data_IF_841130737677
#
_entry.id   IF_841130737677
#
_cell.length_a   1.000
_cell.length_b   1.000
_cell.length_c   1.000
_cell.angle_alpha   90.00
_cell.angle_beta   90.00
_cell.angle_gamma   90.00
#
_symmetry.space_group_name_H-M   'P 1'
#
loop_
_entity.id
_entity.type
_entity.pdbx_description
1 polymer ?
#
# COMPACT_ATOMS: atom_id res chain seq x y z
N UNK A 1 -119.71 -61.66 -39.52
CA UNK A 1 -118.68 -62.38 -38.38
C UNK A 1 -118.18 -62.65 -39.51
N UNK A 2 -116.64 -63.24 -39.70
CA UNK A 2 -115.80 -63.80 -39.83
C UNK A 2 -115.54 -65.16 -38.98
N UNK A 3 -116.12 -66.27 -39.42
CA UNK A 3 -115.64 -67.67 -38.60
C UNK A 3 -114.01 -67.96 -39.02
N UNK A 4 -113.32 -68.44 -38.25
CA UNK A 4 -112.13 -68.53 -37.70
C UNK A 4 -112.45 -70.46 -38.42
N UNK A 5 -111.90 -70.81 -39.32
CA UNK A 5 -111.89 -72.22 -39.27
C UNK A 5 -110.69 -72.75 -38.16
N UNK A 6 -111.93 -74.16 -37.41
CA UNK A 6 -110.60 -74.61 -36.98
C UNK A 6 -110.37 -75.81 -38.00
N UNK A 7 -109.08 -76.52 -38.42
CA UNK A 7 -108.97 -78.04 -39.01
C UNK A 7 -108.63 -78.81 -37.79
N UNK A 8 -109.83 -79.64 -37.67
CA UNK A 8 -109.61 -81.48 -36.96
C UNK A 8 -109.27 -82.33 -37.39
N UNK A 9 -108.52 -83.50 -38.02
CA UNK A 9 -107.88 -84.77 -38.45
C UNK A 9 -109.35 -85.98 -38.65
N UNK A 10 -109.94 -85.72 -37.78
CA UNK A 10 -111.48 -86.53 -37.54
C UNK A 10 -112.38 -86.46 -36.59
N UNK A 11 -113.64 -86.34 -36.69
CA UNK A 11 -114.35 -85.89 -36.26
C UNK A 11 -115.59 -87.48 -36.70
N UNK A 12 -115.59 -88.30 -35.66
CA UNK A 12 -116.47 -89.72 -35.90
C UNK A 12 -117.71 -89.26 -35.54
N UNK A 13 -118.80 -89.28 -36.28
CA UNK A 13 -120.11 -89.36 -35.81
C UNK A 13 -120.95 -90.84 -35.72
N UNK A 14 -121.43 -91.33 -34.69
CA UNK A 14 -122.28 -92.36 -34.53
C UNK A 14 -123.85 -91.62 -34.35
N UNK A 15 -124.23 -92.11 -35.44
CA UNK A 15 -126.00 -92.06 -35.92
C UNK A 15 -126.99 -92.71 -35.10
N UNK A 16 -127.20 -92.43 -33.97
CA UNK A 16 -127.83 -93.14 -33.03
C UNK A 16 -128.30 -92.70 -31.99
N UNK A 17 -130.16 -91.15 -32.05
CA UNK A 17 -130.28 -90.65 -31.62
C UNK A 17 -130.32 -90.60 -29.94
N UNK A 18 -129.45 -89.61 -29.50
CA UNK A 18 -129.86 -88.92 -28.05
C UNK A 18 -128.58 -87.99 -27.31
N UNK A 19 -128.93 -87.00 -27.02
CA UNK A 19 -127.79 -86.14 -26.94
C UNK A 19 -126.57 -86.21 -26.18
N UNK A 20 -125.37 -84.91 -26.86
CA UNK A 20 -124.29 -85.01 -25.75
C UNK A 20 -123.74 -83.81 -27.07
N UNK A 21 -123.50 -82.57 -25.59
CA UNK A 21 -122.71 -80.87 -25.76
C UNK A 21 -121.45 -81.88 -25.39
N UNK A 22 -120.23 -81.17 -26.18
CA UNK A 22 -119.13 -81.40 -26.43
C UNK A 22 -118.00 -80.52 -26.25
N UNK A 23 -117.39 -80.04 -25.20
CA UNK A 23 -116.58 -78.92 -24.57
C UNK A 23 -114.80 -79.66 -25.08
N UNK A 24 -114.09 -78.98 -25.79
CA UNK A 24 -112.85 -79.36 -25.97
C UNK A 24 -111.93 -79.02 -24.63
N UNK A 25 -111.43 -79.97 -23.38
CA UNK A 25 -111.38 -79.41 -22.61
C UNK A 25 -109.97 -79.35 -21.95
N UNK A 26 -108.57 -79.46 -23.18
CA UNK A 26 -107.41 -79.06 -22.40
C UNK A 26 -106.39 -79.19 -24.25
N UNK A 27 -106.02 -78.74 -24.46
CA UNK A 27 -104.27 -78.33 -25.01
C UNK A 27 -103.44 -78.88 -24.57
N UNK A 28 -103.45 -79.72 -23.50
CA UNK A 28 -102.50 -80.01 -22.58
C UNK A 28 -101.18 -80.63 -23.62
N UNK A 29 -100.10 -79.36 -24.07
CA UNK A 29 -98.71 -79.57 -24.48
C UNK A 29 -98.03 -79.54 -23.06
N UNK A 30 -97.77 -80.46 -22.46
CA UNK A 30 -96.50 -80.32 -21.72
C UNK A 30 -95.11 -80.58 -22.05
N UNK A 31 -94.96 -78.94 -21.91
CA UNK A 31 -93.21 -78.46 -22.80
C UNK A 31 -93.20 -77.58 -22.08
N UNK A 32 -92.30 -77.97 -20.68
CA UNK A 32 -91.29 -77.21 -19.54
C UNK A 32 -90.26 -76.72 -20.88
N UNK A 33 -90.09 -75.05 -20.84
CA UNK A 33 -89.28 -74.97 -21.39
C UNK A 33 -89.21 -74.02 -22.39
N UNK A 34 -90.01 -74.49 -23.76
CA UNK A 34 -89.88 -73.61 -24.97
C UNK A 34 -90.79 -72.55 -24.46
N UNK A 35 -89.77 -71.30 -24.70
CA UNK A 35 -90.12 -69.80 -24.79
C UNK A 35 -91.25 -69.61 -25.97
N UNK A 36 -92.51 -69.44 -25.40
CA UNK A 36 -93.24 -68.45 -25.74
C UNK A 36 -93.26 -67.50 -26.09
N UNK A 37 -92.83 -66.97 -27.39
CA UNK A 37 -92.57 -65.83 -27.75
C UNK A 37 -93.75 -64.69 -28.07
N UNK A 38 -94.10 -63.91 -27.05
CA UNK A 38 -94.50 -62.73 -27.22
C UNK A 38 -94.57 -62.27 -28.60
N UNK A 39 -95.48 -62.24 -29.36
CA UNK A 39 -95.12 -61.71 -30.74
C UNK A 39 -95.99 -60.57 -30.63
N UNK A 40 -96.34 -60.14 -29.92
CA UNK A 40 -97.58 -58.38 -29.94
C UNK A 40 -97.03 -57.55 -28.96
N UNK A 41 -95.90 -57.09 -28.74
CA UNK A 41 -95.20 -55.94 -27.76
C UNK A 41 -93.97 -55.34 -28.39
N UNK A 42 -94.24 -54.37 -28.76
CA UNK A 42 -92.84 -53.21 -28.95
C UNK A 42 -92.17 -53.28 -27.46
N UNK A 43 -91.23 -52.69 -27.59
CA UNK A 43 -89.65 -51.84 -27.23
C UNK A 43 -89.49 -52.35 -25.73
N UNK A 44 -89.78 -53.40 -24.47
CA UNK A 44 -88.85 -53.84 -23.52
C UNK A 44 -88.93 -55.36 -23.51
N UNK A 45 -87.87 -56.18 -23.42
CA UNK A 45 -87.99 -57.78 -22.75
C UNK A 45 -87.98 -57.52 -21.88
N UNK A 46 -89.62 -58.19 -21.96
CA UNK A 46 -90.79 -58.53 -20.87
C UNK A 46 -90.37 -60.34 -20.59
N UNK A 47 -89.99 -60.57 -19.58
CA UNK A 47 -90.02 -62.21 -19.13
C UNK A 47 -91.40 -62.10 -18.10
N UNK A 48 -91.82 -64.07 -18.87
CA UNK A 48 -93.33 -64.21 -17.91
C UNK A 48 -92.24 -64.90 -16.65
N UNK A 49 -93.06 -64.37 -15.51
CA UNK A 49 -92.76 -64.50 -13.81
C UNK A 49 -93.77 -64.71 -13.08
N UNK A 50 -93.02 -65.53 -12.07
CA UNK A 50 -94.89 -66.05 -10.74
C UNK A 50 -94.64 -64.67 -10.45
N UNK A 51 -95.63 -63.95 -10.49
CA UNK A 51 -96.05 -62.81 -9.92
C UNK A 51 -96.96 -62.42 -8.38
N UNK A 52 -97.00 -64.29 -7.86
CA UNK A 52 -96.69 -64.18 -6.50
C UNK A 52 -98.16 -63.72 -6.33
N UNK A 53 -98.94 -64.22 -7.16
CA UNK A 53 -100.67 -64.70 -6.97
C UNK A 53 -101.23 -65.87 -7.32
N UNK A 54 -100.11 -67.05 -7.01
CA UNK A 54 -100.21 -68.10 -7.74
C UNK A 54 -100.08 -68.48 -9.33
N UNK A 55 -100.07 -67.04 -10.37
CA UNK A 55 -99.90 -67.13 -11.94
C UNK A 55 -98.94 -66.85 -12.40
N UNK A 56 -98.71 -66.70 -13.73
CA UNK A 56 -97.40 -65.87 -14.21
C UNK A 56 -98.15 -64.80 -15.23
N UNK A 57 -97.22 -63.59 -14.64
CA UNK A 57 -97.68 -62.56 -16.06
C UNK A 57 -96.27 -62.01 -16.53
N UNK A 58 -96.50 -61.28 -17.78
CA UNK A 58 -94.95 -60.77 -18.43
C UNK A 58 -94.99 -59.19 -17.45
N UNK A 59 -93.64 -59.46 -17.18
CA UNK A 59 -93.35 -58.17 -16.18
C UNK A 59 -91.90 -57.31 -16.95
N UNK A 60 -92.10 -56.28 -16.95
CA UNK A 60 -90.58 -55.66 -16.97
C UNK A 60 -89.85 -56.29 -15.80
N UNK A 61 -88.05 -56.36 -16.16
CA UNK A 61 -87.03 -56.21 -15.09
C UNK A 61 -87.34 -55.03 -14.71
N UNK A 62 -87.34 -55.30 -13.02
CA UNK A 62 -86.51 -54.19 -12.23
C UNK A 62 -85.28 -53.66 -12.03
N UNK A 63 -84.98 -52.68 -13.12
CA UNK A 63 -83.29 -52.18 -13.01
C UNK A 63 -82.96 -51.26 -11.91
N UNK A 64 -82.31 -51.74 -11.08
CA UNK A 64 -82.29 -50.74 -10.02
C UNK A 64 -80.63 -50.31 -10.79
N UNK A 65 -80.50 -49.87 -11.31
CA UNK A 65 -79.18 -48.88 -12.16
C UNK A 65 -79.89 -47.61 -12.34
N UNK A 66 -79.98 -46.82 -10.80
CA UNK A 66 -79.54 -45.43 -10.91
C UNK A 66 -78.54 -44.94 -11.52
N UNK A 67 -78.70 -44.91 -12.46
CA UNK A 67 -77.98 -43.47 -12.66
C UNK A 67 -78.23 -41.56 -12.40
N UNK A 68 -76.79 -41.60 -11.78
CA UNK A 68 -77.36 -40.27 -11.11
C UNK A 68 -77.59 -39.22 -11.97
N UNK A 69 -78.26 -38.41 -11.79
CA UNK A 69 -78.34 -37.23 -12.59
C UNK A 69 -76.77 -36.43 -12.52
N UNK A 70 -76.77 -35.56 -13.90
CA UNK A 70 -75.24 -34.53 -13.52
C UNK A 70 -75.13 -34.09 -12.44
N UNK A 71 -76.27 -33.21 -12.12
CA UNK A 71 -76.46 -32.60 -11.11
C UNK A 71 -75.99 -32.82 -9.39
N UNK A 72 -76.28 -34.62 -9.59
CA UNK A 72 -76.24 -34.98 -8.66
C UNK A 72 -74.97 -35.67 -8.56
N UNK A 73 -73.90 -35.53 -9.40
CA UNK A 73 -72.55 -36.10 -9.75
C UNK A 73 -71.91 -34.22 -8.83
N UNK A 74 -72.48 -33.71 -9.38
CA UNK A 74 -71.83 -31.74 -9.46
C UNK A 74 -72.15 -31.80 -8.07
N UNK A 75 -72.81 -32.04 -7.00
CA UNK A 75 -73.02 -32.02 -5.99
C UNK A 75 -72.16 -32.93 -5.12
N UNK A 76 -72.06 -33.69 -5.42
CA UNK A 76 -70.82 -34.73 -4.95
C UNK A 76 -69.47 -34.39 -4.96
N UNK A 77 -68.68 -34.05 -6.21
CA UNK A 77 -67.95 -33.33 -6.82
C UNK A 77 -67.97 -31.99 -6.02
N UNK A 78 -68.49 -31.14 -5.68
CA UNK A 78 -68.83 -29.79 -4.91
C UNK A 78 -68.74 -29.91 -3.82
N UNK A 79 -69.35 -30.95 -3.24
CA UNK A 79 -69.14 -31.28 -1.02
C UNK A 79 -68.02 -31.69 -1.45
N UNK A 80 -66.77 -32.24 -1.99
CA UNK A 80 -65.56 -33.19 -1.73
C UNK A 80 -64.83 -31.81 -1.79
N UNK A 81 -64.44 -30.70 -1.69
CA UNK A 81 -64.02 -29.56 -2.32
C UNK A 81 -64.41 -28.43 -1.55
N UNK A 82 -65.59 -28.56 -0.81
CA UNK A 82 -66.32 -26.86 -0.14
C UNK A 82 -66.02 -27.38 1.56
N UNK A 83 -65.45 -26.32 1.84
CA UNK A 83 -65.16 -26.71 3.46
C UNK A 83 -63.79 -27.11 4.19
N UNK A 84 -63.01 -27.80 3.14
CA UNK A 84 -62.04 -28.71 3.40
C UNK A 84 -61.04 -27.38 3.84
N UNK A 85 -59.39 -28.32 4.05
CA UNK A 85 -58.20 -27.57 4.58
C UNK A 85 -57.12 -28.42 3.52
N UNK A 86 -57.09 -27.32 2.34
CA UNK A 86 -56.28 -27.65 1.09
C UNK A 86 -54.86 -27.57 1.72
N UNK A 87 -53.81 -28.38 1.51
CA UNK A 87 -52.58 -27.49 1.83
C UNK A 87 -51.78 -27.08 0.71
N UNK A 88 -51.16 -25.77 0.76
CA UNK A 88 -50.30 -25.61 -0.50
C UNK A 88 -51.80 -24.95 -1.82
N UNK A 89 -52.62 -25.24 -1.95
CA UNK A 89 -53.29 -24.96 -3.01
C UNK A 89 -54.95 -24.38 -2.73
N UNK A 90 -55.56 -23.41 -3.25
CA UNK A 90 -56.96 -23.16 -2.94
C UNK A 90 -57.62 -23.84 -4.11
N UNK A 91 -58.87 -25.08 -3.74
CA UNK A 91 -59.51 -25.73 -4.60
C UNK A 91 -61.56 -25.42 -4.48
N UNK A 92 -61.33 -24.66 -5.77
CA UNK A 92 -63.47 -24.49 -5.39
C UNK A 92 -63.70 -25.26 -6.64
N UNK A 93 -65.25 -25.68 -6.43
CA UNK A 93 -66.05 -25.95 -6.99
C UNK A 93 -66.86 -24.98 -7.81
N UNK A 94 -66.60 -24.83 -8.84
CA UNK A 94 -67.85 -23.48 -9.24
C UNK A 94 -69.09 -24.14 -10.08
N UNK A 95 -70.46 -24.11 -9.22
CA UNK A 95 -71.30 -24.63 -9.88
C UNK A 95 -71.79 -24.10 -11.39
N UNK A 96 -71.70 -22.93 -11.42
CA UNK A 96 -72.47 -22.58 -12.47
C UNK A 96 -71.44 -22.98 -13.44
N UNK A 97 -70.39 -23.68 -14.10
CA UNK A 97 -69.57 -24.50 -14.87
C UNK A 97 -69.40 -25.68 -15.13
N UNK A 98 -69.45 -26.22 -13.93
CA UNK A 98 -69.43 -27.68 -13.62
C UNK A 98 -67.82 -28.29 -12.94
N UNK A 99 -67.36 -27.03 -12.94
CA UNK A 99 -65.25 -27.28 -13.16
C UNK A 99 -64.90 -27.25 -11.47
N UNK A 100 -63.58 -27.73 -11.28
CA UNK A 100 -62.92 -27.30 -10.10
C UNK A 100 -61.68 -26.29 -10.78
N UNK A 101 -61.84 -25.22 -10.06
CA UNK A 101 -60.84 -24.15 -10.33
C UNK A 101 -59.73 -24.47 -9.01
N UNK A 102 -58.23 -24.45 -9.63
CA UNK A 102 -56.87 -24.49 -9.27
C UNK A 102 -56.32 -23.36 -8.76
N UNK A 103 -56.28 -22.97 -7.38
CA UNK A 103 -55.83 -21.21 -7.14
C UNK A 103 -54.79 -22.06 -6.28
N UNK A 104 -53.21 -21.64 -6.50
CA UNK A 104 -52.24 -21.38 -5.85
C UNK A 104 -52.10 -20.28 -5.17
N UNK A 105 -52.65 -20.32 -3.68
CA UNK A 105 -52.24 -19.01 -3.14
C UNK A 105 -50.84 -18.37 -2.40
N UNK A 106 -50.08 -19.32 -2.68
CA UNK A 106 -48.77 -18.61 -1.73
C UNK A 106 -47.43 -19.37 -2.71
N UNK A 107 -47.23 -19.46 -3.94
CA UNK A 107 -46.47 -19.58 -4.45
C UNK A 107 -45.49 -18.20 -4.87
N UNK A 108 -44.87 -17.51 -4.21
CA UNK A 108 -44.70 -16.19 -4.29
C UNK A 108 -42.69 -16.60 -5.20
N UNK A 109 -43.08 -17.76 -6.10
CA UNK A 109 -41.98 -17.76 -7.34
C UNK A 109 -42.46 -17.67 -8.52
N UNK A 110 -42.52 -17.36 -9.36
CA UNK A 110 -42.77 -17.23 -10.72
C UNK A 110 -41.31 -17.89 -11.27
N UNK A 111 -41.30 -19.07 -12.07
CA UNK A 111 -40.56 -19.68 -12.34
C UNK A 111 -41.05 -19.67 -14.22
N UNK A 112 -41.35 -18.60 -14.40
CA UNK A 112 -41.41 -17.99 -15.70
C UNK A 112 -41.44 -16.67 -16.53
N UNK A 113 -40.13 -16.39 -16.07
CA UNK A 113 -40.23 -15.03 -16.77
C UNK A 113 -39.64 -14.25 -15.82
N UNK A 114 -38.59 -14.10 -14.85
CA UNK A 114 -38.36 -12.97 -14.18
C UNK A 114 -39.08 -12.96 -12.61
N UNK A 115 -38.22 -13.91 -11.79
CA UNK A 115 -38.46 -13.89 -10.50
C UNK A 115 -38.37 -12.18 -10.08
N UNK A 116 -39.76 -11.86 -9.33
CA UNK A 116 -40.11 -10.18 -8.94
C UNK A 116 -38.82 -9.66 -8.65
N UNK A 117 -38.18 -8.83 -9.18
CA UNK A 117 -37.13 -8.32 -8.78
C UNK A 117 -36.93 -8.03 -7.41
N UNK A 118 -36.18 -8.56 -6.68
CA UNK A 118 -35.67 -8.91 -5.49
C UNK A 118 -35.57 -7.60 -4.65
N UNK A 119 -36.57 -6.74 -4.52
CA UNK A 119 -36.37 -5.25 -3.72
C UNK A 119 -35.22 -5.68 -2.76
N UNK A 120 -35.49 -6.90 -1.91
CA UNK A 120 -34.26 -6.73 -0.82
C UNK A 120 -34.05 -8.23 -0.58
N UNK A 121 -32.64 -8.73 0.02
CA UNK A 121 -32.23 -9.91 0.29
C UNK A 121 -32.01 -10.07 1.73
N UNK A 122 -31.88 -11.02 2.64
CA UNK A 122 -31.78 -11.63 3.70
C UNK A 122 -29.76 -11.97 3.91
N UNK A 123 -29.12 -10.83 4.22
CA UNK A 123 -27.97 -11.44 4.28
C UNK A 123 -27.47 -11.64 5.92
N UNK A 124 -26.19 -12.65 6.12
CA UNK A 124 -25.88 -12.97 7.56
C UNK A 124 -24.16 -12.85 7.11
N UNK A 125 -23.84 -12.24 8.15
CA UNK A 125 -22.76 -11.73 8.24
C UNK A 125 -21.82 -13.67 9.01
N UNK A 126 -20.86 -13.63 8.05
CA UNK A 126 -19.68 -14.31 8.07
C UNK A 126 -18.36 -13.65 8.51
N UNK A 127 -18.00 -12.82 9.79
CA UNK A 127 -16.90 -12.74 9.80
C UNK A 127 -15.69 -13.07 10.37
N UNK A 128 -16.02 -14.82 10.69
CA UNK A 128 -14.79 -15.18 11.26
C UNK A 128 -14.20 -16.80 10.42
N UNK A 129 -15.01 -16.98 9.18
CA UNK A 129 -14.61 -18.55 8.61
C UNK A 129 -13.66 -17.77 7.50
N UNK A 130 -12.43 -18.84 7.38
CA UNK A 130 -11.07 -18.71 6.22
C UNK A 130 -11.97 -19.18 5.05
N UNK A 131 -12.11 -18.32 4.12
CA UNK A 131 -12.69 -18.72 3.05
C UNK A 131 -12.36 -17.49 1.72
N UNK A 132 -12.82 -17.69 0.44
CA UNK A 132 -12.87 -16.89 -0.39
C UNK A 132 -14.20 -16.40 -0.74
N UNK A 133 -14.38 -15.55 -0.93
CA UNK A 133 -15.63 -14.67 -1.01
C UNK A 133 -15.32 -13.91 -2.44
N UNK A 134 -16.34 -13.63 -2.95
CA UNK A 134 -16.05 -12.77 -4.47
C UNK A 134 -17.77 -11.93 -4.22
N UNK A 135 -17.11 -10.48 -4.47
CA UNK A 135 -17.97 -9.56 -4.48
C UNK A 135 -18.66 -9.57 -5.73
N UNK A 136 -20.01 -9.39 -5.61
CA UNK A 136 -20.74 -9.34 -6.81
C UNK A 136 -21.05 -7.94 -7.70
N UNK A 137 -20.81 -8.44 -8.81
CA UNK A 137 -21.06 -7.41 -9.65
C UNK A 137 -22.17 -6.85 -10.90
N UNK A 138 -22.23 -6.05 -11.54
CA UNK A 138 -23.51 -6.14 -12.74
C UNK A 138 -22.33 -5.53 -13.81
N UNK A 139 -22.76 -5.45 -15.32
CA UNK A 139 -22.11 -5.04 -15.84
C UNK A 139 -22.70 -3.83 -16.91
N UNK A 140 -23.82 -3.51 -16.15
CA UNK A 140 -24.58 -2.07 -16.96
C UNK A 140 -24.68 -1.49 -15.69
N UNK A 141 -24.72 0.40 -16.10
CA UNK A 141 -25.05 1.21 -15.10
C UNK A 141 -26.55 1.20 -14.32
N UNK A 142 -27.68 1.04 -15.12
CA UNK A 142 -28.61 0.67 -14.96
C UNK A 142 -29.60 -0.67 -15.92
N UNK A 143 -31.14 -0.98 -15.08
CA UNK A 143 -31.36 -2.39 -15.86
C UNK A 143 -31.76 -3.13 -15.36
N UNK A 144 -32.65 -4.09 -15.58
CA UNK A 144 -32.45 -5.62 -15.30
C UNK A 144 -31.03 -6.20 -15.90
N UNK A 145 -29.65 -6.07 -14.68
CA UNK A 145 -28.73 -6.90 -14.88
C UNK A 145 -28.53 -8.60 -14.14
N UNK A 146 -27.97 -9.53 -14.99
CA UNK A 146 -27.05 -10.66 -14.26
C UNK A 146 -26.26 -9.75 -13.26
N UNK A 147 -26.33 -11.09 -11.98
CA UNK A 147 -24.87 -11.07 -10.74
C UNK A 147 -23.67 -11.37 -11.39
N UNK A 148 -22.79 -11.05 -11.64
CA UNK A 148 -21.02 -11.73 -12.28
C UNK A 148 -20.37 -11.78 -10.73
N UNK A 149 -19.66 -12.62 -10.48
CA UNK A 149 -18.55 -12.30 -9.91
C UNK A 149 -16.93 -12.57 -10.72
N UNK A 150 -15.97 -11.79 -10.06
CA UNK A 150 -14.41 -12.87 -10.42
C UNK A 150 -13.49 -12.98 -9.85
N UNK A 151 -13.06 -13.98 -10.14
CA UNK A 151 -12.26 -14.81 -9.77
C UNK A 151 -10.72 -14.32 -9.42
N UNK A 152 -10.42 -13.14 -10.11
CA UNK A 152 -9.39 -11.92 -9.60
C UNK A 152 -9.74 -10.76 -8.56
N UNK A 153 -10.90 -10.72 -8.24
CA UNK A 153 -10.88 -9.79 -6.63
C UNK A 153 -12.00 -10.64 -5.91
N UNK A 154 -11.04 -10.91 -4.97
CA UNK A 154 -11.71 -11.70 -3.79
C UNK A 154 -11.38 -10.90 -1.74
N UNK A 155 -12.43 -11.20 -1.34
CA UNK A 155 -12.49 -10.60 -0.03
C UNK A 155 -12.48 -12.14 0.70
N UNK A 156 -11.50 -12.07 1.88
CA UNK A 156 -11.58 -12.67 2.89
C UNK A 156 -11.90 -12.85 4.42
N UNK A 157 -13.62 -12.83 4.89
CA UNK A 157 -13.85 -12.39 5.97
C UNK A 157 -13.19 -12.75 7.44
N UNK A 158 -12.39 -13.75 7.26
CA UNK A 158 -11.04 -13.76 8.92
C UNK A 158 -10.21 -12.94 9.04
N UNK A 159 -9.29 -12.67 7.80
CA UNK A 159 -8.29 -11.88 7.30
C UNK A 159 -8.50 -10.44 7.12
N UNK A 160 -9.66 -10.39 7.03
CA UNK A 160 -10.11 -8.79 5.93
C UNK A 160 -9.31 -8.29 5.02
N UNK A 161 -8.49 -9.27 4.36
CA UNK A 161 -8.23 -8.64 3.56
C UNK A 161 -8.64 -8.93 1.99
N UNK A 162 -9.28 -7.93 1.12
CA UNK A 162 -9.21 -7.59 -0.29
C UNK A 162 -8.12 -7.80 -1.04
N UNK A 163 -8.27 -8.93 -2.13
CA UNK A 163 -7.07 -9.09 -3.03
C UNK A 163 -7.51 -9.07 -4.34
N UNK A 164 -6.75 -8.11 -4.98
CA UNK A 164 -7.27 -7.75 -6.53
C UNK A 164 -5.77 -8.23 -7.36
N UNK A 165 -5.61 -9.10 -8.53
CA UNK A 165 -4.68 -9.16 -9.67
C UNK A 165 -4.29 -7.89 -9.99
N UNK A 166 -4.72 -6.97 -10.11
CA UNK A 166 -4.36 -5.43 -10.69
C UNK A 166 -5.32 -4.25 -10.01
N UNK A 167 -4.92 -3.29 -9.70
CA UNK A 167 -5.84 -2.45 -9.45
C UNK A 167 -4.88 -0.51 -9.98
N UNK A 168 -5.61 -0.08 -10.60
CA UNK A 168 -5.62 1.02 -10.78
C UNK A 168 -6.80 2.49 -10.32
N UNK A 169 -6.31 3.45 -9.84
CA UNK A 169 -7.25 4.09 -9.02
C UNK A 169 -6.71 5.79 -9.39
N UNK A 170 -8.07 6.54 -10.34
CA UNK A 170 -8.20 7.49 -10.74
C UNK A 170 -8.14 8.83 -9.72
N UNK A 171 -8.24 8.47 -8.98
CA UNK A 171 -8.38 9.22 -7.46
C UNK A 171 -7.00 9.29 -6.43
N UNK A 172 -7.18 9.41 -5.24
CA UNK A 172 -6.22 10.00 -4.51
C UNK A 172 -6.30 8.29 -3.42
N UNK A 173 -4.99 8.01 -3.18
CA UNK A 173 -5.04 6.39 -2.17
C UNK A 173 -4.91 7.61 -0.72
N UNK A 174 -5.32 6.89 0.37
CA UNK A 174 -5.37 7.20 1.83
C UNK A 174 -5.35 6.07 2.52
N UNK A 175 -3.65 5.89 3.03
CA UNK A 175 -3.58 4.32 4.06
C UNK A 175 -3.67 5.06 5.35
N UNK A 176 -4.68 4.34 6.30
CA UNK A 176 -5.09 5.12 7.63
C UNK A 176 -4.51 3.65 8.58
N UNK A 177 -2.89 3.26 8.26
CA UNK A 177 -2.55 1.94 8.77
C UNK A 177 -1.10 2.31 9.51
N UNK A 178 -0.62 1.92 9.98
CA UNK A 178 0.81 2.11 10.82
C UNK A 178 1.82 1.52 9.77
N UNK A 179 1.03 0.69 8.43
CA UNK A 179 2.23 0.11 7.46
C UNK A 179 1.97 0.21 5.82
N UNK A 180 2.61 0.96 5.16
CA UNK A 180 2.31 0.41 3.60
C UNK A 180 3.77 -0.49 3.29
N UNK A 181 3.08 -1.31 2.80
CA UNK A 181 4.23 -2.28 2.28
C UNK A 181 4.00 -2.38 0.61
N UNK A 182 5.24 -1.71 -0.26
CA UNK A 182 5.08 -1.81 -1.29
C UNK A 182 6.38 -2.85 -2.05
N UNK A 183 5.98 -4.24 -2.89
CA UNK A 183 6.72 -5.23 -3.09
C UNK A 183 7.00 -5.09 -4.40
N UNK A 184 7.99 -4.17 -5.02
CA UNK A 184 7.69 -4.01 -6.43
C UNK A 184 9.05 -4.09 -7.12
N UNK A 185 9.56 -4.37 -8.21
CA UNK A 185 10.66 -3.90 -8.73
C UNK A 185 10.94 -2.77 -9.43
N UNK A 186 10.22 -1.97 -9.64
CA UNK A 186 9.97 -0.10 -9.93
C UNK A 186 8.92 0.63 -9.19
N UNK A 187 9.53 1.42 -8.74
CA UNK A 187 9.04 2.71 -7.74
C UNK A 187 8.92 3.66 -8.47
N UNK A 188 8.47 4.55 -9.23
CA UNK A 188 8.42 5.38 -10.50
C UNK A 188 7.69 6.34 -9.35
N UNK A 189 8.09 7.92 -8.88
CA UNK A 189 7.38 9.10 -8.09
C UNK A 189 7.31 10.43 -9.00
N UNK A 190 6.05 10.52 -9.35
CA UNK A 190 6.34 11.85 -10.46
C UNK A 190 6.06 13.09 -9.87
N UNK A 191 5.90 13.01 -8.28
CA UNK A 191 5.80 13.93 -6.98
C UNK A 191 7.20 14.93 -7.28
N UNK A 192 7.23 16.22 -7.19
CA UNK A 192 8.55 16.96 -7.01
C UNK A 192 8.89 17.08 -5.55
N UNK A 193 8.11 16.58 -4.69
CA UNK A 193 8.71 16.73 -3.30
C UNK A 193 8.03 15.26 -2.22
N UNK A 194 9.08 14.81 -1.67
CA UNK A 194 8.54 13.38 -0.75
C UNK A 194 8.54 14.10 0.75
N UNK A 195 7.27 14.03 1.65
CA UNK A 195 7.63 14.34 3.07
C UNK A 195 7.99 12.98 3.73
N UNK A 196 8.94 12.87 4.59
CA UNK A 196 9.50 12.28 5.39
C UNK A 196 9.09 12.81 6.72
N UNK A 197 9.01 11.66 7.46
CA UNK A 197 8.81 12.20 8.95
C UNK A 197 7.43 13.01 9.33
N UNK A 198 6.39 12.90 8.76
CA UNK A 198 5.21 13.67 8.64
C UNK A 198 4.74 13.40 9.72
N UNK A 199 4.35 13.99 10.90
CA UNK A 199 3.27 14.41 12.18
C UNK A 199 2.81 15.12 12.25
N UNK A 200 1.55 14.95 13.11
CA UNK A 200 0.95 16.25 13.29
C UNK A 200 1.91 17.56 13.90
N UNK A 201 3.18 17.49 14.70
CA UNK A 201 3.37 18.25 15.14
C UNK A 201 4.97 17.92 15.20
N UNK A 202 5.93 18.14 13.91
CA UNK A 202 7.02 17.93 13.67
C UNK A 202 8.08 18.88 14.84
N UNK A 203 9.29 18.38 14.98
CA UNK A 203 10.27 18.10 15.58
C UNK A 203 11.73 17.53 15.67
N UNK A 204 12.63 17.70 15.74
CA UNK A 204 13.79 16.88 15.68
C UNK A 204 14.08 16.03 15.96
N UNK A 205 13.22 15.62 17.00
CA UNK A 205 13.28 14.46 18.35
C UNK A 205 12.02 13.52 17.27
N UNK A 206 11.21 14.09 16.40
CA UNK A 206 10.32 13.03 15.86
C UNK A 206 11.19 12.87 14.51
N UNK A 207 11.96 13.50 13.86
CA UNK A 207 12.77 13.01 12.63
C UNK A 207 13.86 12.71 12.85
N UNK A 208 14.36 11.78 14.42
CA UNK A 208 15.56 11.37 14.87
C UNK A 208 15.03 10.20 14.02
N UNK A 209 16.13 9.58 13.09
CA UNK A 209 16.39 8.55 12.54
C UNK A 209 15.69 8.48 11.40
N UNK A 210 14.98 8.99 11.30
CA UNK A 210 13.90 9.82 9.54
C UNK A 210 15.35 9.71 8.87
N UNK A 211 14.54 8.45 7.23
CA UNK A 211 15.70 8.66 6.14
C UNK A 211 15.55 7.74 5.02
N UNK A 212 16.29 7.12 4.34
CA UNK A 212 17.00 6.01 3.97
C UNK A 212 17.50 5.08 3.83
N UNK A 213 17.04 3.86 3.74
CA UNK A 213 17.93 2.63 4.13
C UNK A 213 17.82 1.45 2.94
N UNK A 214 18.92 1.43 2.43
CA UNK A 214 19.29 0.78 1.80
C UNK A 214 19.93 -0.99 2.38
N UNK A 215 18.98 -1.98 1.89
CA UNK A 215 18.76 -3.35 2.40
C UNK A 215 20.69 -4.01 1.84
N UNK A 216 21.48 -4.88 2.34
CA UNK A 216 22.29 -5.63 2.61
C UNK A 216 22.95 -6.54 3.29
N UNK A 217 24.13 -6.65 3.03
CA UNK A 217 24.48 -7.76 4.10
C UNK A 217 24.63 -6.98 5.62
N UNK A 218 25.05 -5.74 5.32
CA UNK A 218 25.10 -4.64 6.47
C UNK A 218 24.24 -3.91 5.85
N UNK A 219 23.05 -3.03 6.44
CA UNK A 219 22.34 -1.34 6.12
C UNK A 219 23.45 -0.44 5.41
N UNK A 220 22.95 -0.05 4.13
CA UNK A 220 23.28 1.56 3.95
C UNK A 220 22.05 2.33 3.77
N UNK A 221 22.37 3.58 4.54
CA UNK A 221 21.25 4.51 4.98
C UNK A 221 22.00 6.23 5.15
N UNK A 222 21.15 6.55 4.69
CA UNK A 222 20.95 8.24 4.78
C UNK A 222 19.90 8.63 5.60
N UNK A 223 20.65 8.77 6.83
CA UNK A 223 19.61 9.22 8.37
C UNK A 223 19.71 10.63 8.76
N UNK A 224 18.72 11.26 9.03
CA UNK A 224 18.75 12.58 10.10
C UNK A 224 18.80 12.12 11.55
N UNK A 225 19.73 12.58 11.93
CA UNK A 225 20.36 12.25 13.45
C UNK A 225 20.27 13.38 14.28
N UNK A 226 19.53 13.68 15.16
CA UNK A 226 19.07 14.37 16.13
C UNK A 226 20.30 14.89 17.03
N UNK A 227 21.03 14.01 17.31
CA UNK A 227 21.96 14.66 18.14
C UNK A 227 23.29 15.24 17.98
N UNK A 228 23.23 15.30 16.65
CA UNK A 228 24.39 16.10 15.58
C UNK A 228 23.72 16.70 14.54
N UNK A 229 22.64 17.15 14.63
CA UNK A 229 21.58 18.39 13.86
C UNK A 229 21.90 18.40 12.22
N UNK A 230 22.26 16.89 11.85
CA UNK A 230 22.44 16.65 10.55
C UNK A 230 22.25 15.23 9.63
N UNK A 231 22.22 15.27 8.50
CA UNK A 231 22.06 13.86 7.70
C UNK A 231 23.36 13.39 7.93
N UNK A 232 23.41 12.24 7.95
CA UNK A 232 24.25 10.96 8.11
C UNK A 232 24.56 10.15 7.38
N UNK A 233 25.82 10.12 7.02
CA UNK A 233 25.80 8.64 5.59
C UNK A 233 26.32 7.86 5.78
N UNK A 234 26.22 6.75 5.88
CA UNK A 234 27.23 5.26 6.82
C UNK A 234 28.09 4.63 5.51
N UNK A 235 27.74 5.37 4.25
CA UNK A 235 28.86 5.28 3.04
C UNK A 235 29.54 6.55 2.09
N UNK A 236 30.33 5.99 1.37
CA UNK A 236 30.60 7.02 0.77
C UNK A 236 29.70 8.01 -0.15
N UNK A 237 30.03 9.58 -0.33
CA UNK A 237 29.25 10.01 -0.97
C UNK A 237 30.51 10.25 -2.14
N UNK A 238 30.32 9.78 -3.58
CA UNK A 238 30.84 9.93 -5.07
C UNK A 238 30.23 10.71 -5.47
N UNK A 239 30.87 11.76 -6.20
CA UNK A 239 30.16 12.55 -7.06
C UNK A 239 31.10 12.36 -9.10
N UNK A 240 30.58 11.80 -9.46
CA UNK A 240 30.49 11.13 -11.28
C UNK A 240 30.98 12.24 -12.32
N UNK A 241 30.04 13.29 -11.83
CA UNK A 241 30.06 14.29 -12.61
C UNK A 241 29.29 15.86 -12.43
N UNK A 242 30.21 16.88 -12.86
CA UNK A 242 30.18 18.13 -11.72
C UNK A 242 31.22 18.59 -10.58
N UNK A 243 30.25 18.99 -9.65
CA UNK A 243 31.34 19.61 -8.30
C UNK A 243 30.31 19.19 -7.31
N UNK A 244 30.63 18.91 -5.77
CA UNK A 244 30.39 19.26 -4.84
C UNK A 244 29.95 20.59 -4.37
N UNK A 245 29.53 21.26 -4.42
CA UNK A 245 28.99 22.37 -4.21
C UNK A 245 28.62 22.91 -2.65
N UNK A 246 29.67 23.39 -1.78
CA UNK A 246 29.37 24.12 -0.26
C UNK A 246 29.01 25.14 -0.81
N UNK A 247 27.88 25.49 0.19
CA UNK A 247 27.26 27.12 -0.32
C UNK A 247 27.11 27.29 1.39
N UNK A 248 27.02 29.04 1.84
CA UNK A 248 27.13 29.58 2.64
C UNK A 248 25.92 30.35 2.28
N UNK A 249 24.65 30.85 3.72
CA UNK A 249 24.05 31.50 3.17
C UNK A 249 23.93 33.25 2.99
N UNK A 250 23.20 34.17 2.81
CA UNK A 250 23.32 35.32 2.37
C UNK A 250 24.35 35.79 3.38
N UNK A 251 25.61 36.46 3.85
CA UNK A 251 26.42 36.70 4.55
C UNK A 251 26.84 35.62 5.42
N UNK A 252 26.60 34.16 4.98
CA UNK A 252 27.30 33.25 6.02
C UNK A 252 28.33 32.78 5.40
N UNK A 253 29.42 32.17 5.92
CA UNK A 253 30.83 31.80 5.49
C UNK A 253 30.37 30.12 4.67
N UNK A 254 30.95 29.39 3.66
CA UNK A 254 30.99 28.54 3.23
C UNK A 254 32.21 27.65 3.68
N UNK A 255 31.21 26.86 4.23
CA UNK A 255 32.53 25.71 5.29
C UNK A 255 32.25 24.38 5.07
N UNK A 256 33.14 23.38 4.72
CA UNK A 256 33.30 22.15 4.43
C UNK A 256 34.25 22.05 6.10
N UNK A 257 33.51 20.84 6.58
CA UNK A 257 33.83 20.41 7.67
C UNK A 257 34.59 18.76 7.28
N UNK A 258 35.74 18.31 7.53
CA UNK A 258 36.99 17.52 7.54
C UNK A 258 37.21 16.79 9.34
N UNK A 259 36.49 15.86 9.09
CA UNK A 259 36.51 14.94 10.47
C UNK A 259 37.11 13.93 10.59
N UNK A 260 38.30 13.57 11.21
CA UNK A 260 39.39 12.40 11.48
C UNK A 260 38.64 11.63 12.57
N UNK A 261 39.08 10.28 13.27
CA UNK A 261 39.24 10.03 14.25
C UNK A 261 38.13 9.66 15.86
N UNK A 262 36.81 9.28 14.89
CA UNK A 262 35.36 9.34 15.19
C UNK A 262 35.29 10.41 15.67
N UNK A 263 35.82 12.04 15.56
CA UNK A 263 35.77 13.11 16.44
C UNK A 263 35.96 13.41 17.68
N UNK A 264 36.75 12.20 18.29
CA UNK A 264 37.08 12.06 19.89
C UNK A 264 37.62 13.46 20.30
N UNK A 265 38.68 14.16 19.88
CA UNK A 265 39.36 15.58 20.37
C UNK A 265 38.86 16.65 19.31
N UNK A 266 39.78 17.64 19.77
CA UNK A 266 40.03 18.73 18.97
C UNK A 266 40.35 18.80 17.76
N UNK A 267 41.56 17.97 17.78
CA UNK A 267 42.62 17.92 16.34
C UNK A 267 41.85 17.15 15.33
N UNK A 268 40.94 16.48 15.55
CA UNK A 268 40.30 15.77 14.51
C UNK A 268 39.41 16.84 13.40
N UNK A 269 38.95 17.79 14.16
CA UNK A 269 38.34 18.99 13.28
C UNK A 269 38.74 19.53 12.35
N UNK A 270 39.47 19.78 11.11
CA UNK A 270 39.70 20.49 10.46
C UNK A 270 38.20 21.17 9.35
N UNK A 271 38.69 22.39 8.91
CA UNK A 271 37.77 22.97 8.07
C UNK A 271 38.39 23.74 7.28
N UNK A 272 37.78 23.82 5.77
CA UNK A 272 37.94 24.89 4.76
C UNK A 272 36.40 25.66 4.49
N UNK A 273 37.20 26.93 4.65
CA UNK A 273 35.62 27.74 4.76
C UNK A 273 36.45 29.29 3.59
N UNK A 274 35.54 29.43 2.61
CA UNK A 274 35.47 31.02 2.20
C UNK A 274 34.64 31.36 3.54
N UNK A 275 35.45 32.77 4.00
CA UNK A 275 35.12 33.58 5.07
C UNK A 275 34.10 34.80 4.12
N UNK A 276 33.30 34.58 4.73
CA UNK A 276 32.07 35.71 4.35
C UNK A 276 32.34 37.04 4.50
N UNK A 277 33.27 37.90 5.82
CA UNK A 277 33.66 39.07 5.89
C UNK A 277 34.91 39.45 4.97
N UNK A 278 35.62 38.47 4.46
CA UNK A 278 36.28 38.80 3.96
C UNK A 278 36.78 38.56 2.15
N UNK A 279 36.12 37.48 2.54
CA UNK A 279 36.10 36.28 0.98
C UNK A 279 37.06 35.46 0.83
N UNK A 280 37.97 35.62 2.15
CA UNK A 280 39.26 34.34 1.89
C UNK A 280 38.81 33.46 2.38
N UNK A 281 40.02 31.92 1.52
CA UNK A 281 40.22 31.07 1.77
C UNK A 281 40.91 30.67 3.08
N UNK A 282 40.46 30.00 3.39
CA UNK A 282 41.01 29.27 5.23
C UNK A 282 40.67 27.90 5.80
N UNK A 283 42.23 27.75 5.65
CA UNK A 283 42.30 26.05 6.22
C UNK A 283 42.71 26.50 8.10
N UNK A 284 41.89 26.03 8.61
CA UNK A 284 41.98 26.03 9.97
C UNK A 284 41.66 24.73 11.25
N UNK A 285 42.48 24.09 11.59
CA UNK A 285 42.15 23.38 12.59
C UNK A 285 41.95 23.72 14.43
N UNK A 286 40.82 23.07 14.45
CA UNK A 286 39.91 23.45 15.72
C UNK A 286 40.76 22.59 16.53
N UNK A 287 41.40 23.44 17.99
CA UNK A 287 42.16 23.72 19.35
C UNK A 287 41.39 24.17 19.98
N UNK A 288 42.09 24.26 21.58
CA UNK A 288 41.25 24.13 22.84
C UNK A 288 40.47 25.37 22.64
N UNK A 289 39.27 26.16 22.58
CA UNK A 289 38.15 26.97 22.06
C UNK A 289 38.10 27.49 20.79
N UNK A 290 38.39 26.97 19.96
CA UNK A 290 37.95 27.40 18.76
C UNK A 290 38.68 26.95 17.56
N UNK A 291 38.47 27.10 16.38
CA UNK A 291 39.35 27.14 14.84
C UNK A 291 40.48 28.06 14.62
N UNK A 292 41.59 27.69 14.71
CA UNK A 292 42.60 28.76 14.70
C UNK A 292 43.38 28.15 13.21
N UNK A 293 43.58 29.74 12.33
CA UNK A 293 43.82 29.30 11.05
C UNK A 293 45.22 28.95 10.59
N UNK A 294 45.86 28.16 9.75
CA UNK A 294 46.82 27.21 9.49
C UNK A 294 47.53 27.76 8.03
N UNK A 295 46.72 28.35 7.32
CA UNK A 295 46.93 28.86 6.12
C UNK A 295 45.60 29.65 5.81
N UNK A 296 45.92 30.77 4.83
CA UNK A 296 45.39 31.45 4.41
C UNK A 296 45.37 31.91 2.93
N UNK A 297 44.56 32.38 2.46
CA UNK A 297 44.62 32.30 0.60
C UNK A 297 43.41 33.95 0.80
N UNK A 298 43.94 34.77 0.42
CA UNK A 298 44.17 36.13 0.43
C UNK A 298 42.89 36.36 -1.77
N UNK A 299 41.67 36.94 -1.42
CA UNK A 299 41.06 37.23 -2.77
C UNK A 299 42.33 37.85 -3.58
N UNK A 300 43.50 38.52 -3.07
CA UNK A 300 44.01 39.27 -3.75
C UNK A 300 45.38 38.38 -4.20
N UNK A 301 45.44 36.78 -4.09
CA UNK A 301 45.85 36.05 -4.45
C UNK A 301 47.53 35.75 -3.47
N UNK A 302 47.85 36.61 -2.28
CA UNK A 302 48.65 36.42 -1.28
C UNK A 302 48.29 35.35 -0.33
N UNK A 303 49.33 33.94 -0.30
CA UNK A 303 48.93 33.39 0.89
C UNK A 303 50.08 33.51 2.09
N UNK A 304 49.35 33.61 2.91
CA UNK A 304 49.88 33.78 4.41
C UNK A 304 49.42 32.59 5.49
N UNK A 305 50.50 32.48 6.49
CA UNK A 305 51.11 31.35 7.53
C UNK A 305 50.74 31.96 8.66
N UNK A 306 50.96 31.96 9.82
CA UNK A 306 51.21 32.58 11.01
C UNK A 306 51.89 33.32 11.29
N UNK A 307 53.59 33.21 10.02
CA UNK A 307 54.14 34.24 10.33
C UNK A 307 53.82 35.45 9.43
N UNK A 308 52.82 35.23 8.25
CA UNK A 308 52.09 36.68 7.64
C UNK A 308 52.56 36.20 6.06
N UNK A 309 52.49 36.97 5.37
CA UNK A 309 52.59 36.51 3.59
C UNK A 309 53.96 35.70 3.23
N UNK A 310 53.91 33.81 2.87
CA UNK A 310 54.62 33.10 2.76
C UNK A 310 55.94 33.40 1.42
N UNK A 311 55.90 34.29 0.91
CA UNK A 311 56.65 35.29 -0.29
C UNK A 311 57.29 36.77 0.22
N UNK A 312 57.16 37.01 1.37
CA UNK A 312 57.29 38.26 1.89
C UNK A 312 58.21 37.71 3.02
N UNK A 313 59.26 38.59 3.36
CA UNK A 313 60.15 38.71 4.62
C UNK A 313 59.69 39.78 4.62
N UNK A 314 59.02 39.50 6.05
CA UNK A 314 58.58 40.72 6.63
C UNK A 314 59.38 41.53 7.82
N UNK A 315 59.00 42.40 7.43
CA UNK A 315 59.81 43.87 8.37
C UNK A 315 59.01 44.57 9.61
N UNK A 316 60.44 44.18 10.41
CA UNK A 316 60.19 44.79 11.97
C UNK A 316 61.13 46.04 11.91
N UNK A 317 60.39 47.17 12.02
CA UNK A 317 61.03 48.60 11.80
C UNK A 317 61.13 48.84 13.78
N UNK A 318 62.65 48.93 14.43
CA UNK A 318 62.98 49.05 15.44
C UNK A 318 63.61 50.46 15.63
N UNK A 319 63.44 51.57 16.46
CA UNK A 319 63.78 53.00 16.22
C UNK A 319 64.92 53.05 17.36
N UNK A 320 64.55 52.27 18.08
CA UNK A 320 65.70 52.40 19.60
C UNK A 320 66.16 51.06 19.91
N UNK A 321 67.47 50.18 20.71
CA UNK A 321 67.73 49.26 21.00
C UNK A 321 66.38 48.16 21.04
N UNK A 322 66.64 46.94 20.61
CA UNK A 322 65.51 45.72 19.94
C UNK A 322 66.60 44.19 20.68
N UNK A 323 65.41 44.17 21.24
CA UNK A 323 65.81 42.53 22.19
C UNK A 323 65.12 42.06 21.17
N UNK A 324 65.79 41.20 20.36
CA UNK A 324 64.77 40.02 19.34
C UNK A 324 64.48 38.99 19.91
N UNK A 325 63.04 38.84 19.54
CA UNK A 325 62.66 37.89 20.25
C UNK A 325 62.26 36.83 19.30
N UNK A 326 61.45 34.91 19.77
CA UNK A 326 60.95 34.27 18.67
C UNK A 326 60.20 34.93 17.59
N UNK A 327 59.47 35.94 17.72
CA UNK A 327 58.43 36.68 16.79
C UNK A 327 59.44 37.28 15.63
N UNK A 328 60.65 37.64 15.97
CA UNK A 328 61.57 37.92 14.49
C UNK A 328 61.77 36.83 13.87
N UNK A 329 61.62 35.41 14.17
CA UNK A 329 62.50 34.42 13.20
C UNK A 329 61.48 34.65 12.06
N UNK A 330 62.26 34.66 11.25
CA UNK A 330 62.29 34.82 9.24
C UNK A 330 61.50 35.99 9.12
N UNK A 331 61.64 37.29 9.90
CA UNK A 331 61.51 38.60 9.75
C UNK A 331 63.01 39.48 9.15
N UNK A 332 62.98 40.67 8.87
CA UNK A 332 63.91 41.98 8.65
C UNK A 332 63.61 42.77 9.37
N UNK A 333 65.01 42.82 10.76
CA UNK A 333 64.60 43.65 11.84
C UNK A 333 65.49 44.91 11.13
N UNK A 334 64.78 46.34 11.14
CA UNK A 334 65.51 47.29 10.13
C UNK A 334 65.37 48.27 11.63
N UNK A 335 66.61 47.79 12.20
CA UNK A 335 67.54 49.24 13.16
C UNK A 335 68.07 50.44 12.97
N UNK A 336 67.23 51.71 13.65
CA UNK A 336 67.87 52.83 13.06
C UNK A 336 69.13 53.20 14.25
N UNK A 337 68.13 52.82 15.38
CA UNK A 337 69.55 53.12 16.65
C UNK A 337 69.31 52.29 17.95
N UNK A 338 70.54 52.16 18.79
CA UNK A 338 70.88 51.24 19.55
C UNK A 338 70.91 50.14 19.53
N UNK A 339 71.29 49.53 18.30
CA UNK A 339 71.79 47.86 18.34
C UNK A 339 70.71 46.89 18.28
N UNK A 340 70.90 46.14 18.26
CA UNK A 340 69.73 44.48 18.30
C UNK A 340 70.61 43.55 19.39
N UNK A 341 69.63 42.57 20.29
CA UNK A 341 70.77 42.05 21.28
C UNK A 341 70.08 40.49 21.07
N UNK A 342 71.04 39.44 20.64
CA UNK A 342 70.60 38.25 20.38
C UNK A 342 70.95 37.42 21.50
N UNK A 343 69.59 37.05 22.44
CA UNK A 343 69.95 36.32 23.38
C UNK A 343 70.02 34.74 23.53
N UNK A 344 70.37 33.98 24.01
CA UNK A 344 69.79 32.38 24.31
C UNK A 344 68.87 32.07 24.23
N UNK A 345 68.50 31.32 24.24
CA UNK A 345 67.46 30.02 24.24
C UNK A 345 65.91 31.25 23.38
N UNK A 346 66.41 32.26 22.58
CA UNK A 346 65.23 32.67 21.56
C UNK A 346 64.71 31.96 20.35
N UNK A 347 65.14 31.93 20.06
CA UNK A 347 65.65 31.28 18.46
C UNK A 347 65.77 29.54 18.64
N UNK A 348 64.83 28.87 17.96
CA UNK A 348 65.65 27.17 17.73
C UNK A 348 66.55 27.21 16.46
N UNK A 349 66.66 25.95 16.49
CA UNK A 349 67.82 25.76 15.06
C UNK A 349 66.71 25.85 13.79
N UNK A 350 67.19 25.77 12.94
CA UNK A 350 66.77 26.45 11.57
C UNK A 350 66.31 27.77 11.42
N UNK A 351 66.15 28.76 12.54
CA UNK A 351 65.51 30.13 12.53
C UNK A 351 66.37 30.71 11.47
N UNK A 352 66.07 31.89 10.91
CA UNK A 352 67.15 33.00 10.62
C UNK A 352 66.53 34.43 11.13
N UNK A 353 67.45 35.40 11.12
CA UNK A 353 67.17 36.40 11.28
C UNK A 353 67.67 37.43 10.53
N UNK A 354 67.28 38.45 9.98
CA UNK A 354 68.18 39.92 8.64
C UNK A 354 68.09 40.33 9.83
N UNK A 355 69.00 41.89 9.99
CA UNK A 355 69.30 42.68 10.55
C UNK A 355 69.71 43.32 9.71
N UNK A 356 68.91 44.90 9.33
CA UNK A 356 69.42 46.32 8.32
C UNK A 356 69.40 46.70 9.42
N UNK A 357 70.83 47.75 8.91
CA UNK A 357 71.12 48.82 9.51
C UNK A 357 70.40 50.32 8.68
N UNK A 358 69.35 50.41 9.33
CA UNK A 358 68.45 51.38 8.84
C UNK A 358 69.31 52.67 9.31
N UNK A 359 70.14 53.02 9.60
CA UNK A 359 71.09 54.46 9.70
C UNK A 359 72.07 54.51 9.34
N UNK A 360 72.53 55.69 9.45
CA UNK A 360 73.96 55.95 8.92
C UNK A 360 75.34 55.74 9.44
N UNK A 361 74.95 55.36 11.10
CA UNK A 361 76.15 55.19 11.63
C UNK A 361 75.90 53.68 11.91
N UNK A 362 77.30 52.75 12.89
CA UNK A 362 76.94 51.82 13.24
C UNK A 362 76.48 51.47 14.10
N UNK A 363 75.87 50.17 13.51
CA UNK A 363 75.11 49.82 14.80
C UNK A 363 76.02 48.28 15.81
N UNK A 364 75.32 48.18 16.62
CA UNK A 364 76.08 47.14 17.16
C UNK A 364 74.84 45.50 17.00
N UNK A 365 75.17 44.44 17.25
CA UNK A 365 74.87 43.54 17.40
C UNK A 365 75.28 42.87 18.34
N UNK A 366 74.71 42.82 19.69
CA UNK A 366 75.03 42.52 20.80
C UNK A 366 74.58 41.07 20.45
N UNK A 367 76.38 40.01 20.86
CA UNK A 367 75.94 38.57 21.77
C UNK A 367 75.38 38.21 23.41
N UNK A 368 74.42 37.92 23.48
CA UNK A 368 73.67 37.75 24.87
C UNK A 368 74.32 36.65 25.49
N UNK A 369 74.35 36.91 26.74
CA UNK A 369 75.10 35.72 27.38
C UNK A 369 74.69 34.76 27.26
N UNK A 370 75.44 33.46 27.14
CA UNK A 370 75.32 31.78 26.57
C UNK A 370 75.18 32.20 25.68
N UNK A 371 75.01 33.21 24.91
CA UNK A 371 74.50 32.63 23.13
C UNK A 371 75.98 32.98 22.69
N UNK A 372 76.58 32.00 21.76
CA UNK A 372 77.57 32.07 20.50
C UNK A 372 77.37 32.72 19.38
N UNK A 373 77.77 33.93 18.91
CA UNK A 373 77.66 34.34 17.55
C UNK A 373 78.91 34.15 16.49
N UNK A 374 78.93 33.22 15.91
CA UNK A 374 79.81 32.80 15.08
C UNK A 374 80.05 33.57 13.79
N UNK A 375 80.95 34.76 13.20
CA UNK A 375 80.86 35.38 12.47
C UNK A 375 81.44 34.41 10.96
N UNK A 376 80.73 34.02 10.34
CA UNK A 376 80.88 33.13 9.27
C UNK A 376 82.55 33.27 8.59
N UNK A 377 82.76 34.34 8.58
CA UNK A 377 83.93 35.03 7.24
C UNK A 377 85.06 34.60 8.34
N UNK A 378 85.37 34.77 10.06
CA UNK A 378 86.58 34.29 10.32
C UNK A 378 86.77 33.37 11.67
N UNK A 379 85.41 32.97 12.18
CA UNK A 379 85.06 32.28 12.91
C UNK A 379 85.03 32.30 14.45
N UNK A 380 85.61 34.43 14.37
CA UNK A 380 85.24 34.68 15.58
C UNK A 380 84.13 34.67 16.60
N UNK A 381 83.75 34.98 17.65
CA UNK A 381 82.66 35.19 18.26
C UNK A 381 82.82 36.76 19.27
N UNK A 382 81.39 36.89 19.58
CA UNK A 382 80.57 38.14 20.38
C UNK A 382 80.09 39.20 19.57
N UNK A 383 80.04 39.81 20.09
CA UNK A 383 79.21 41.43 19.63
C UNK A 383 79.57 41.90 18.20
N UNK A 384 79.07 41.77 17.14
CA UNK A 384 79.30 42.56 16.32
C UNK A 384 79.54 44.15 15.96
N UNK A 385 80.03 44.72 14.81
CA UNK A 385 79.49 46.03 14.47
C UNK A 385 79.03 45.63 12.98
N UNK A 386 77.15 46.56 12.53
CA UNK A 386 77.19 46.17 11.52
C UNK A 386 77.05 48.03 10.79
N UNK A 387 78.01 48.49 10.12
CA UNK A 387 78.26 49.49 9.24
C UNK A 387 76.86 50.25 8.99
N UNK A 388 77.00 51.77 8.71
CA UNK A 388 75.93 52.33 8.00
C UNK A 388 74.88 51.60 6.75
N UNK A 389 74.12 51.36 6.94
CA UNK A 389 73.17 50.65 5.71
C UNK A 389 73.62 48.95 5.24
N UNK A 390 75.21 48.61 6.38
CA UNK A 390 74.95 47.33 6.16
C UNK A 390 73.89 46.21 6.71
N UNK A 391 73.67 44.85 6.17
CA UNK A 391 72.79 43.83 6.25
C UNK A 391 73.83 42.85 6.53
N UNK A 392 73.35 41.68 7.63
CA UNK A 392 73.54 40.80 8.50
C UNK A 392 72.78 39.75 8.53
N UNK A 393 72.43 38.49 8.29
CA UNK A 393 71.80 37.53 8.67
C UNK A 393 72.33 36.95 9.13
N UNK A 394 71.49 36.30 10.70
CA UNK A 394 71.87 35.42 11.36
C UNK A 394 70.65 33.75 11.05
N UNK A 395 71.65 32.58 10.75
CA UNK A 395 70.93 31.76 10.60
C UNK A 395 71.62 30.58 12.13
N UNK A 396 70.49 30.19 12.36
CA UNK A 396 70.12 29.78 14.30
C UNK A 396 71.01 28.67 13.98
N UNK A 397 71.67 27.84 14.58
CA UNK A 397 72.24 26.65 14.60
C UNK A 397 71.73 25.25 15.62
N UNK A 398 71.71 26.28 16.39
CA UNK A 398 70.75 25.49 17.71
C UNK A 398 70.25 26.79 18.97
N UNK A 399 69.81 26.75 19.90
CA UNK A 399 69.29 27.43 20.90
C UNK A 399 70.24 28.58 21.46
N UNK A 400 71.60 28.32 21.29
CA UNK A 400 72.49 28.81 21.77
C UNK A 400 73.78 28.97 21.32
N UNK A 401 73.77 29.14 19.56
CA UNK A 401 74.55 29.73 18.81
C UNK A 401 73.78 30.14 17.42
N UNK A 402 74.60 30.91 16.84
CA UNK A 402 73.64 30.93 15.30
C UNK A 402 75.36 31.29 14.63
N UNK A 403 75.20 31.30 12.92
CA UNK A 403 75.93 32.13 11.84
C UNK A 403 75.78 32.90 11.54
N UNK A 404 76.79 34.24 11.81
CA UNK A 404 76.30 35.39 10.94
C UNK A 404 77.41 36.08 9.63
N UNK A 405 76.78 36.35 8.69
CA UNK A 405 77.18 36.90 7.41
C UNK A 405 76.54 37.79 7.31
N UNK A 406 77.08 39.14 6.51
CA UNK A 406 77.05 39.92 6.15
C UNK A 406 77.57 41.02 4.67
N UNK A 407 76.68 42.09 4.56
CA UNK A 407 77.86 42.91 3.61
C UNK A 407 77.87 43.76 4.61
N UNK A 408 78.81 44.84 5.43
CA UNK A 408 79.47 45.70 6.29
C UNK A 408 79.42 45.32 7.56
N UNK A 409 79.25 44.16 7.99
CA UNK A 409 79.75 43.31 8.99
C UNK A 409 81.28 43.44 9.49
N UNK A 410 81.37 43.70 10.81
CA UNK A 410 82.90 43.69 10.90
C UNK A 410 83.00 42.97 12.63
#
# INVERSE_FOLDING_TARGET
MAYGKIKADAIIYDNSGSDVEKTIASLAADTEGTAIKSTGETNNTKFLRVDGDGSCSWQVPVDTNTQLSTEQVQDIVGAMVTGNTETGIAVTYEDGDGTLDFVVGTLNQDTTGTAAVATEITATANNSTDETVYPTFVDGATGTQGIETDTGLTYNPSTGLLTAVGLTLSGNLTVNGSTTTVNTATLNVEDKNIELGKVSSPSDTTADGGGITLKGATDKEIKWINATDSWTFNQNVTVTTGALTVQGIEGGAATLFLVADEADDNADYWRIQNVAADNTLVFANYTTGGYTTTLKLNPNGALEDSKGNVRSIPSNAQSSAHVATAADAGKAIHISSGGVTINNSVFSAGDAVTIINNSGSDQTITQGSGFTLHNSADASSGNRTLAGRGMATIWFGAANYGYISGAGLS
#
